data_IF_479192277573
#
_entry.id   IF_479192277573
#
_cell.length_a   1.000
_cell.length_b   1.000
_cell.length_c   1.000
_cell.angle_alpha   90.00
_cell.angle_beta   90.00
_cell.angle_gamma   90.00
#
_symmetry.space_group_name_H-M   'P 1'
#
loop_
_entity.id
_entity.type
_entity.pdbx_description
1 polymer ?
#
# COMPACT_ATOMS: atom_id res chain seq x y z
N UNK A 1 1.40 -16.37 -36.72
CA UNK A 1 2.96 -16.14 -36.02
C UNK A 1 3.87 -17.27 -36.55
N UNK A 2 3.54 -18.91 -35.95
CA UNK A 2 4.52 -19.52 -36.72
C UNK A 2 4.90 -19.81 -37.61
N UNK A 3 3.86 -20.14 -38.82
CA UNK A 3 4.01 -20.07 -40.08
C UNK A 3 4.65 -18.46 -40.66
N UNK A 4 4.97 -17.44 -40.26
CA UNK A 4 5.75 -16.43 -40.51
C UNK A 4 7.16 -16.61 -39.93
N UNK A 5 7.49 -16.55 -39.17
CA UNK A 5 8.48 -17.28 -38.46
C UNK A 5 9.00 -18.60 -39.51
N UNK A 6 8.53 -19.15 -39.83
CA UNK A 6 9.25 -20.66 -40.50
C UNK A 6 9.46 -20.03 -42.27
N UNK A 7 8.90 -18.97 -42.14
CA UNK A 7 9.13 -18.18 -43.84
C UNK A 7 10.12 -17.26 -43.63
N UNK A 8 9.91 -16.72 -42.46
CA UNK A 8 11.23 -15.25 -42.15
C UNK A 8 11.70 -15.53 -40.51
N UNK A 9 12.42 -16.59 -40.35
CA UNK A 9 13.20 -16.57 -38.99
C UNK A 9 13.50 -15.38 -37.83
N UNK A 10 14.01 -14.29 -38.49
CA UNK A 10 14.14 -13.02 -37.80
C UNK A 10 13.53 -11.97 -37.50
N UNK A 11 11.66 -12.37 -38.59
CA UNK A 11 11.04 -11.56 -38.44
C UNK A 11 10.28 -11.04 -36.76
N UNK A 12 10.66 -9.57 -36.58
CA UNK A 12 10.52 -9.40 -35.70
C UNK A 12 9.19 -9.09 -34.46
N UNK A 13 8.42 -8.76 -35.18
CA UNK A 13 6.85 -8.70 -35.15
C UNK A 13 6.16 -9.66 -34.59
N UNK A 14 6.22 -10.88 -35.71
CA UNK A 14 6.32 -12.52 -35.45
C UNK A 14 6.48 -12.88 -34.13
N UNK A 15 8.08 -12.81 -34.17
CA UNK A 15 8.66 -12.80 -33.14
C UNK A 15 8.33 -12.36 -31.51
N UNK A 16 8.01 -11.55 -31.39
CA UNK A 16 7.57 -10.42 -30.06
C UNK A 16 5.72 -11.06 -29.95
N UNK A 17 5.46 -10.91 -30.98
CA UNK A 17 3.65 -11.04 -30.81
C UNK A 17 3.57 -12.85 -30.70
N UNK A 18 4.76 -13.83 -30.86
CA UNK A 18 4.56 -15.18 -30.51
C UNK A 18 5.21 -14.97 -28.93
N UNK A 19 6.03 -14.55 -28.52
CA UNK A 19 6.88 -14.88 -27.28
C UNK A 19 5.52 -14.01 -26.06
N UNK A 20 4.71 -12.95 -26.65
CA UNK A 20 3.26 -12.65 -25.83
C UNK A 20 2.27 -12.90 -25.47
N UNK A 21 2.04 -14.01 -26.50
CA UNK A 21 1.23 -14.66 -26.53
C UNK A 21 1.55 -16.22 -25.82
N UNK A 22 2.74 -16.55 -25.88
CA UNK A 22 3.12 -17.68 -24.99
C UNK A 22 2.70 -17.65 -23.77
N UNK A 23 3.68 -16.45 -23.26
CA UNK A 23 3.28 -15.50 -22.36
C UNK A 23 1.78 -15.88 -21.98
N UNK A 24 1.21 -15.47 -22.62
CA UNK A 24 -0.25 -15.84 -22.07
C UNK A 24 -1.04 -16.97 -22.16
N UNK A 25 -0.47 -17.70 -23.03
CA UNK A 25 -0.55 -19.46 -22.78
C UNK A 25 0.04 -20.12 -21.10
N UNK A 26 0.66 -19.06 -20.46
CA UNK A 26 1.81 -19.79 -19.48
C UNK A 26 2.71 -20.55 -20.05
N UNK A 27 3.13 -20.65 -21.27
CA UNK A 27 4.05 -21.44 -21.91
C UNK A 27 5.57 -20.78 -21.98
N UNK A 28 5.92 -20.66 -20.58
CA UNK A 28 7.19 -19.67 -19.77
C UNK A 28 8.52 -20.65 -20.59
N UNK A 29 8.65 -21.52 -21.31
CA UNK A 29 9.48 -22.53 -21.86
C UNK A 29 9.77 -21.84 -23.59
N UNK A 30 8.78 -21.62 -23.58
CA UNK A 30 9.13 -21.32 -24.92
C UNK A 30 9.34 -19.37 -25.23
N UNK A 31 8.26 -19.16 -24.96
CA UNK A 31 8.24 -17.45 -24.17
C UNK A 31 9.61 -16.93 -24.32
N UNK A 32 10.91 -17.71 -22.95
CA UNK A 32 11.95 -17.62 -23.06
C UNK A 32 12.74 -17.95 -24.26
N UNK A 33 12.44 -18.71 -25.05
CA UNK A 33 13.43 -18.94 -26.22
C UNK A 33 13.47 -17.92 -27.29
N UNK A 34 11.97 -17.54 -27.15
CA UNK A 34 11.70 -16.28 -28.34
C UNK A 34 12.33 -15.20 -27.72
N UNK A 35 12.31 -14.76 -26.21
CA UNK A 35 12.26 -13.04 -25.77
C UNK A 35 14.16 -13.69 -25.71
N UNK A 36 14.76 -14.51 -25.77
CA UNK A 36 16.37 -14.34 -25.98
C UNK A 36 16.78 -14.25 -27.38
N UNK A 37 15.90 -14.86 -27.97
CA UNK A 37 16.11 -14.08 -29.79
C UNK A 37 15.79 -12.96 -29.81
N UNK A 38 14.67 -12.84 -29.52
CA UNK A 38 14.59 -10.97 -30.04
C UNK A 38 16.15 -10.68 -29.30
N UNK A 39 16.33 -10.48 -28.13
CA UNK A 39 17.52 -10.06 -27.05
C UNK A 39 18.86 -10.00 -27.99
N UNK A 40 19.05 -10.92 -28.62
CA UNK A 40 20.01 -11.25 -29.58
C UNK A 40 20.00 -11.00 -30.68
N UNK A 41 19.06 -10.29 -31.40
CA UNK A 41 18.62 -9.54 -32.46
C UNK A 41 18.61 -8.03 -32.51
N UNK A 42 18.32 -7.75 -31.45
CA UNK A 42 17.90 -6.15 -30.98
C UNK A 42 18.59 -6.01 -28.69
N UNK A 43 19.50 -5.87 -28.87
CA UNK A 43 20.17 -6.01 -27.51
C UNK A 43 19.90 -4.82 -26.71
N UNK A 44 19.50 -3.95 -27.57
CA UNK A 44 19.47 -1.98 -26.93
C UNK A 44 18.36 -1.58 -27.08
N UNK A 45 17.10 -2.84 -27.17
CA UNK A 45 15.61 -2.64 -27.23
C UNK A 45 15.27 -3.21 -25.56
N UNK A 46 14.93 -2.16 -24.34
CA UNK A 46 14.69 -2.36 -22.97
C UNK A 46 13.40 -3.65 -22.92
N UNK A 47 12.06 -3.11 -23.70
CA UNK A 47 11.28 -3.82 -23.85
C UNK A 47 11.62 -5.37 -24.08
N UNK A 48 12.50 -5.82 -25.16
CA UNK A 48 12.57 -7.47 -25.54
C UNK A 48 13.45 -7.97 -24.13
N UNK A 49 14.23 -7.43 -23.83
CA UNK A 49 15.23 -7.81 -22.44
C UNK A 49 14.08 -7.88 -21.07
N UNK A 50 13.18 -6.98 -21.08
CA UNK A 50 12.03 -7.17 -20.09
C UNK A 50 10.79 -8.04 -20.39
N UNK A 51 10.40 -8.88 -21.52
CA UNK A 51 9.87 -9.89 -22.04
C UNK A 51 10.99 -11.02 -22.12
N UNK A 52 12.14 -10.80 -21.97
CA UNK A 52 12.82 -12.17 -21.58
C UNK A 52 13.26 -12.11 -19.82
N UNK A 53 13.34 -11.19 -18.99
CA UNK A 53 13.28 -11.11 -17.75
C UNK A 53 12.27 -11.25 -17.04
N UNK A 54 11.17 -11.28 -17.38
CA UNK A 54 9.68 -11.68 -17.04
C UNK A 54 9.83 -13.22 -17.16
N UNK A 55 9.59 -13.75 -18.36
CA UNK A 55 9.95 -15.43 -19.01
C UNK A 55 10.77 -16.27 -18.37
N UNK A 56 11.84 -15.91 -17.95
CA UNK A 56 12.59 -16.69 -16.88
C UNK A 56 12.46 -16.35 -15.79
N UNK A 57 12.17 -15.38 -14.76
CA UNK A 57 11.70 -15.07 -13.99
C UNK A 57 10.40 -16.54 -13.62
N UNK A 58 9.23 -16.33 -14.68
CA UNK A 58 8.23 -17.49 -14.64
C UNK A 58 8.40 -19.13 -14.87
N UNK A 59 9.05 -19.10 -15.65
CA UNK A 59 10.34 -20.49 -15.78
C UNK A 59 10.92 -20.88 -14.63
N UNK A 60 10.38 -22.22 -14.22
CA UNK A 60 11.15 -22.65 -12.77
C UNK A 60 12.21 -23.57 -13.07
N UNK A 61 12.33 -23.82 -13.95
CA UNK A 61 14.00 -24.66 -14.53
C UNK A 61 14.68 -23.22 -14.89
N UNK A 62 14.65 -22.15 -15.02
CA UNK A 62 16.36 -21.27 -15.75
C UNK A 62 15.86 -20.10 -14.76
N UNK A 63 15.39 -19.72 -13.40
CA UNK A 63 15.51 -18.13 -12.62
C UNK A 63 16.36 -18.66 -11.84
N UNK A 64 17.75 -18.24 -11.98
CA UNK A 64 18.81 -17.58 -11.56
C UNK A 64 17.74 -15.99 -10.90
N UNK A 65 18.47 -15.58 -9.64
CA UNK A 65 17.82 -14.55 -9.33
C UNK A 65 18.84 -13.58 -9.92
N UNK A 66 20.27 -13.73 -9.63
CA UNK A 66 21.15 -13.26 -10.49
C UNK A 66 21.43 -12.90 -11.85
N UNK A 67 20.52 -13.57 -12.79
CA UNK A 67 20.14 -13.66 -14.06
C UNK A 67 18.83 -12.49 -13.86
N UNK A 68 18.05 -12.36 -13.54
CA UNK A 68 17.23 -11.22 -13.48
C UNK A 68 17.42 -9.91 -13.03
N UNK A 69 18.14 -10.00 -11.92
CA UNK A 69 18.84 -8.76 -11.25
C UNK A 69 19.64 -8.05 -12.63
N UNK A 70 20.62 -9.25 -13.43
CA UNK A 70 21.32 -8.27 -14.12
C UNK A 70 20.45 -7.92 -15.48
N UNK A 71 19.71 -8.27 -15.95
CA UNK A 71 18.81 -8.34 -17.10
C UNK A 71 18.26 -6.90 -16.52
N UNK A 72 17.34 -6.58 -15.47
CA UNK A 72 16.72 -5.42 -14.97
C UNK A 72 17.66 -4.02 -14.50
N UNK A 73 18.74 -4.41 -13.94
CA UNK A 73 20.21 -3.62 -14.53
C UNK A 73 20.34 -3.10 -15.42
N UNK A 74 20.36 -3.57 -16.48
CA UNK A 74 20.77 -3.32 -17.75
C UNK A 74 19.71 -2.91 -18.49
N UNK A 75 18.26 -3.08 -18.13
CA UNK A 75 17.28 -2.10 -18.87
C UNK A 75 17.27 -0.85 -18.22
N UNK A 76 17.36 -0.21 -17.00
CA UNK A 76 17.31 0.43 -16.49
C UNK A 76 18.74 2.00 -16.82
N UNK A 77 19.93 1.13 -17.61
CA UNK A 77 20.66 1.69 -17.61
C UNK A 77 20.30 2.21 -18.94
N UNK A 78 19.45 1.51 -20.49
CA UNK A 78 19.23 1.60 -21.63
C UNK A 78 17.95 2.51 -20.97
N UNK A 79 16.47 2.28 -20.52
CA UNK A 79 15.72 3.75 -20.22
C UNK A 79 15.87 3.50 -18.68
N UNK A 80 16.35 4.27 -18.34
CA UNK A 80 16.92 5.19 -17.00
C UNK A 80 14.95 6.10 -16.80
N UNK A 81 14.12 6.03 -17.22
CA UNK A 81 12.82 6.59 -17.38
C UNK A 81 11.54 5.68 -16.87
N UNK A 82 12.07 4.70 -17.48
CA UNK A 82 10.88 3.42 -17.38
C UNK A 82 10.64 3.24 -15.54
N UNK A 83 9.34 3.93 -15.55
CA UNK A 83 8.62 3.22 -14.27
C UNK A 83 8.84 1.87 -13.92
N UNK A 84 8.07 1.18 -14.70
CA UNK A 84 7.00 0.23 -14.38
C UNK A 84 8.45 -0.84 -14.32
N UNK A 85 9.41 -0.97 -15.20
CA UNK A 85 11.06 -1.85 -14.88
C UNK A 85 11.45 -1.18 -13.73
N UNK A 86 11.45 -0.59 -13.56
CA UNK A 86 11.92 0.05 -11.83
C UNK A 86 11.07 -0.78 -10.79
N UNK A 87 9.68 -0.60 -11.16
CA UNK A 87 9.18 -0.77 -9.54
C UNK A 87 9.20 -2.29 -9.73
N UNK A 88 9.50 -3.29 -10.92
CA UNK A 88 9.62 -4.75 -11.23
C UNK A 88 10.59 -4.85 -10.18
N UNK A 89 12.20 -4.08 -10.80
CA UNK A 89 13.90 -4.21 -10.13
C UNK A 89 13.50 -4.38 -8.51
N UNK A 90 12.66 -2.85 -7.88
CA UNK A 90 11.91 -3.31 -6.84
C UNK A 90 11.70 -4.46 -6.32
N UNK A 91 10.75 -4.58 -6.64
CA UNK A 91 10.08 -6.14 -6.07
C UNK A 91 11.01 -6.90 -5.81
N UNK A 92 11.89 -7.54 -6.78
CA UNK A 92 12.81 -8.02 -6.87
C UNK A 92 13.62 -8.26 -6.19
N UNK A 93 14.14 -7.10 -5.97
CA UNK A 93 15.41 -6.31 -5.27
C UNK A 93 14.71 -6.79 -3.62
N UNK A 94 13.70 -6.47 -3.22
CA UNK A 94 12.88 -6.82 -1.77
C UNK A 94 13.09 -8.09 -1.88
N UNK A 95 12.41 -8.63 -2.67
CA UNK A 95 11.64 -10.08 -2.15
C UNK A 95 12.88 -11.74 -2.24
N UNK A 96 14.33 -10.77 -3.00
CA UNK A 96 15.45 -11.62 -3.51
C UNK A 96 16.95 -11.74 -2.44
N UNK A 97 16.80 -10.13 -2.44
CA UNK A 97 17.89 -9.52 -1.65
C UNK A 97 18.03 -9.06 -0.48
N UNK A 98 19.03 -9.20 0.49
CA UNK A 98 19.51 -8.21 1.91
C UNK A 98 19.60 -7.31 1.78
N UNK A 99 19.00 -6.23 2.51
CA UNK A 99 19.14 -5.47 2.74
C UNK A 99 20.21 -4.24 2.66
N UNK A 100 21.98 -4.77 2.89
CA UNK A 100 22.71 -4.13 2.56
C UNK A 100 23.56 -4.72 1.11
N UNK A 101 22.64 -5.60 0.12
CA UNK A 101 22.85 -5.72 -1.01
C UNK A 101 23.08 -4.26 -1.70
N UNK A 102 23.82 -4.47 -2.56
CA UNK A 102 23.98 -3.23 -3.70
C UNK A 102 23.17 -2.70 -4.69
N UNK A 103 22.52 -3.94 -5.11
CA UNK A 103 21.07 -3.70 -5.81
C UNK A 103 20.01 -2.95 -5.13
N UNK A 104 20.04 -3.23 -3.87
CA UNK A 104 18.80 -2.62 -3.43
C UNK A 104 19.12 -1.31 -2.65
N UNK A 105 20.58 -0.78 -2.31
CA UNK A 105 21.69 0.42 -2.42
C UNK A 105 21.12 1.15 -3.66
N UNK A 106 21.42 0.45 -5.14
CA UNK A 106 21.18 1.86 -6.19
C UNK A 106 20.05 1.94 -6.29
N UNK A 107 18.44 1.34 -6.27
CA UNK A 107 17.09 1.54 -6.12
C UNK A 107 17.24 2.44 -5.16
N UNK A 108 17.19 1.88 -4.13
CA UNK A 108 17.00 2.83 -2.68
C UNK A 108 17.59 4.34 -2.94
N UNK A 109 18.58 4.80 -3.52
CA UNK A 109 19.81 5.94 -3.36
C UNK A 109 18.98 6.94 -4.84
N UNK A 110 18.32 5.84 -5.59
CA UNK A 110 17.70 7.15 -6.81
C UNK A 110 16.17 7.36 -6.02
N UNK A 111 16.07 6.26 -5.13
CA UNK A 111 14.31 6.73 -4.34
C UNK A 111 14.66 7.87 -3.49
N UNK A 112 15.45 8.34 -2.77
CA UNK A 112 16.18 9.36 -2.02
C UNK A 112 16.59 10.30 -2.74
N UNK A 113 17.00 10.57 -4.17
CA UNK A 113 16.99 11.34 -5.06
C UNK A 113 15.85 12.44 -5.44
N UNK A 114 14.95 10.97 -5.94
CA UNK A 114 13.26 11.78 -5.98
C UNK A 114 12.37 12.11 -5.10
N UNK A 115 13.02 11.77 -3.53
CA UNK A 115 12.30 12.22 -2.67
C UNK A 115 12.57 13.27 -2.33
N UNK A 116 13.97 13.94 -2.27
CA UNK A 116 14.62 15.40 -2.66
C UNK A 116 14.18 16.82 -3.28
N UNK A 117 13.93 15.76 -4.87
CA UNK A 117 13.61 16.37 -6.02
C UNK A 117 11.73 16.85 -5.26
N UNK A 118 11.39 15.82 -5.31
CA UNK A 118 9.53 16.20 -4.45
C UNK A 118 9.53 17.02 -3.78
N UNK A 119 10.24 16.93 -3.18
CA UNK A 119 10.30 17.79 -1.58
C UNK A 119 10.13 19.05 -2.04
N UNK A 120 12.04 19.11 -2.42
CA UNK A 120 11.99 20.55 -3.34
C UNK A 120 10.93 21.55 -3.59
N UNK A 121 9.70 20.49 -4.60
CA UNK A 121 8.66 20.65 -5.80
C UNK A 121 7.29 21.08 -5.11
N UNK A 122 7.17 20.81 -3.48
CA UNK A 122 6.16 21.00 -2.23
C UNK A 122 5.31 19.84 -2.22
N UNK A 123 6.11 18.73 -3.64
CA UNK A 123 4.64 17.30 -4.01
C UNK A 123 5.06 16.73 -2.61
N UNK A 124 4.68 16.82 -1.41
CA UNK A 124 4.84 16.12 -0.02
C UNK A 124 4.55 14.82 -0.45
N UNK A 125 3.50 14.65 -0.91
CA UNK A 125 2.33 13.21 -0.96
C UNK A 125 3.65 12.33 -1.65
N UNK A 126 4.07 12.64 -2.73
CA UNK A 126 5.05 12.09 -3.35
C UNK A 126 6.64 11.50 -3.28
N UNK A 127 7.23 12.66 -2.20
CA UNK A 127 8.12 12.71 -1.38
C UNK A 127 8.05 11.79 -0.83
N UNK A 128 6.82 11.77 0.45
CA UNK A 128 6.58 10.45 1.36
C UNK A 128 6.44 9.59 0.46
N UNK A 129 6.02 9.09 -0.44
CA UNK A 129 5.74 7.79 -1.24
C UNK A 129 7.27 7.15 -1.57
N UNK A 130 8.22 8.19 -2.29
CA UNK A 130 9.70 8.04 -2.14
C UNK A 130 10.09 7.51 -1.05
N UNK A 131 10.12 8.45 0.02
CA UNK A 131 10.39 8.15 1.25
C UNK A 131 10.77 6.79 2.04
N UNK A 132 9.31 6.63 2.01
CA UNK A 132 8.85 5.17 1.96
C UNK A 132 9.17 3.52 1.15
N UNK A 133 9.38 4.33 0.26
CA UNK A 133 10.12 2.93 -1.27
C UNK A 133 11.70 2.93 -0.85
N UNK A 134 12.33 4.17 0.03
CA UNK A 134 13.59 4.44 -0.33
C UNK A 134 14.28 3.18 1.50
N UNK A 135 13.10 4.09 2.62
CA UNK A 135 13.17 2.82 3.63
C UNK A 135 12.96 1.72 3.59
N UNK A 136 11.93 0.83 2.82
CA UNK A 136 11.96 -0.55 2.44
C UNK A 136 13.32 -0.92 2.15
N UNK A 137 13.85 -0.14 0.91
CA UNK A 137 14.76 -0.50 0.16
C UNK A 137 16.05 -0.66 0.81
N UNK A 138 16.46 0.37 1.31
CA UNK A 138 17.88 0.50 2.36
C UNK A 138 17.78 1.41 3.96
N UNK A 139 16.61 0.49 4.54
CA UNK A 139 16.31 0.47 5.72
C UNK A 139 17.46 1.46 7.07
N UNK A 140 18.64 0.77 6.91
CA UNK A 140 19.73 0.60 7.30
C UNK A 140 20.57 2.64 7.05
N UNK A 141 20.19 2.75 6.28
CA UNK A 141 21.03 4.61 6.25
C UNK A 141 20.59 5.00 6.45
N UNK A 142 21.91 6.53 7.54
CA UNK A 142 21.27 7.18 8.52
C UNK A 142 20.68 8.76 7.65
N UNK A 143 20.70 8.75 6.66
CA UNK A 143 19.68 10.00 6.22
C UNK A 143 18.42 9.27 5.59
N UNK A 144 17.98 7.95 5.21
CA UNK A 144 16.61 7.78 5.02
C UNK A 144 16.00 7.49 6.64
N UNK A 145 16.70 7.01 7.32
CA UNK A 145 16.36 7.02 9.08
C UNK A 145 16.00 8.53 9.62
N UNK A 146 16.73 9.55 9.14
CA UNK A 146 16.52 10.83 9.95
C UNK A 146 15.55 11.59 9.17
N UNK A 147 15.51 11.68 8.21
CA UNK A 147 14.56 11.44 6.96
C UNK A 147 12.96 11.33 7.28
N UNK A 148 13.00 9.84 7.58
CA UNK A 148 11.42 9.19 8.03
C UNK A 148 10.95 9.65 9.41
N UNK A 149 12.60 9.89 10.41
CA UNK A 149 12.49 10.67 11.41
C UNK A 149 11.32 11.79 11.44
N UNK A 150 11.87 12.39 10.60
CA UNK A 150 11.50 14.03 10.37
C UNK A 150 9.78 14.10 9.57
N UNK A 151 9.74 12.69 8.92
CA UNK A 151 8.14 12.81 8.56
C UNK A 151 7.16 12.28 9.48
N UNK A 152 7.43 11.60 10.39
CA UNK A 152 6.85 10.72 11.47
C UNK A 152 6.56 12.52 12.55
N UNK A 153 7.50 12.89 12.73
CA UNK A 153 7.15 14.46 13.33
C UNK A 153 6.39 15.39 12.58
N UNK A 154 6.19 15.50 11.45
CA UNK A 154 5.66 16.16 10.58
C UNK A 154 4.16 15.77 10.31
N UNK A 155 3.84 14.73 10.16
CA UNK A 155 2.84 13.36 9.87
C UNK A 155 1.66 14.07 11.33
N UNK A 156 2.55 13.63 13.01
CA UNK A 156 2.08 13.72 14.16
C UNK A 156 1.91 12.15 14.18
N UNK A 157 2.70 11.10 13.45
CA UNK A 157 2.59 9.89 13.83
C UNK A 157 3.29 9.78 15.33
N UNK A 158 3.06 10.35 16.74
CA UNK A 158 4.24 9.95 17.10
C UNK A 158 4.59 8.82 17.89
N UNK A 159 3.94 7.51 18.13
CA UNK A 159 4.16 6.31 18.59
C UNK A 159 5.61 5.74 17.79
N UNK A 160 5.66 6.08 16.82
CA UNK A 160 6.18 5.36 15.54
C UNK A 160 7.37 6.45 15.26
N UNK A 161 7.30 7.79 15.70
CA UNK A 161 8.28 8.83 15.91
C UNK A 161 9.06 8.31 17.08
N UNK A 162 8.38 8.10 18.17
CA UNK A 162 9.36 8.03 19.35
C UNK A 162 10.17 6.31 19.68
N UNK A 163 9.43 5.55 18.54
CA UNK A 163 10.15 4.48 19.18
C UNK A 163 11.35 4.45 17.70
N UNK A 164 11.45 4.98 16.80
CA UNK A 164 12.79 5.38 15.70
C UNK A 164 13.88 6.49 16.38
N UNK A 165 12.98 7.48 17.53
CA UNK A 165 13.92 8.18 18.28
C UNK A 165 14.72 7.98 19.00
N UNK A 166 13.77 6.41 19.78
CA UNK A 166 14.58 5.77 21.24
C UNK A 166 15.77 4.57 20.41
N UNK A 167 15.53 4.28 18.99
CA UNK A 167 16.20 3.17 18.52
C UNK A 167 17.65 4.13 18.24
N UNK A 168 17.09 5.59 17.13
CA UNK A 168 18.38 6.42 16.73
C UNK A 168 19.56 6.51 17.90
N UNK A 169 18.51 6.75 19.75
CA UNK A 169 19.30 7.12 20.79
C UNK A 169 20.29 6.34 20.73
N UNK A 170 19.53 4.98 21.17
CA UNK A 170 20.58 3.88 21.59
C UNK A 170 21.81 3.78 20.14
N UNK A 171 21.60 3.70 19.07
CA UNK A 171 22.73 3.97 17.89
C UNK A 171 23.43 5.05 18.09
N UNK A 172 22.96 6.27 18.45
CA UNK A 172 23.96 7.14 18.87
C UNK A 172 23.97 8.57 19.88
N UNK A 173 24.57 7.57 20.95
CA UNK A 173 24.22 7.83 22.01
C UNK A 173 25.42 9.31 22.35
N UNK A 174 26.26 9.69 21.24
CA UNK A 174 26.45 11.21 21.62
C UNK A 174 25.50 12.51 21.57
N UNK A 175 24.49 11.66 20.84
CA UNK A 175 23.36 12.92 20.49
C UNK A 175 22.32 13.67 21.04
N UNK A 176 22.99 14.33 21.63
CA UNK A 176 21.85 14.60 23.18
C UNK A 176 20.80 15.18 22.30
N UNK A 177 20.37 15.74 21.33
CA UNK A 177 19.28 16.21 21.31
C UNK A 177 18.09 14.71 20.80
N UNK A 178 18.74 13.59 20.59
CA UNK A 178 17.44 12.88 20.83
C UNK A 178 17.11 12.94 22.08
N UNK A 179 17.72 12.92 22.98
CA UNK A 179 17.54 12.86 24.79
C UNK A 179 16.84 13.43 25.27
N UNK A 180 16.85 14.86 24.89
CA UNK A 180 15.91 16.05 25.04
C UNK A 180 14.62 16.07 24.32
N UNK A 181 14.86 15.18 22.75
CA UNK A 181 13.25 15.38 22.26
C UNK A 181 12.57 14.27 22.73
N UNK A 182 13.30 13.18 23.42
CA UNK A 182 12.19 12.19 24.08
C UNK A 182 12.17 12.71 25.36
N UNK A 183 12.95 13.32 25.91
CA UNK A 183 12.18 13.88 27.67
C UNK A 183 10.81 14.26 27.28
N UNK A 184 10.99 15.43 26.67
CA UNK A 184 9.64 16.31 26.41
C UNK A 184 8.74 15.89 25.10
N UNK A 185 9.10 14.67 24.77
CA UNK A 185 7.77 13.98 24.53
C UNK A 185 7.30 13.18 25.53
N UNK A 186 8.03 12.41 26.24
CA UNK A 186 7.81 11.61 27.42
C UNK A 186 6.81 12.33 28.02
N UNK A 187 7.07 13.82 28.71
CA UNK A 187 6.40 14.59 29.46
C UNK A 187 5.19 15.01 28.79
N UNK A 188 4.65 15.52 27.62
CA UNK A 188 3.44 15.63 26.89
C UNK A 188 2.98 14.21 26.64
N UNK A 189 3.15 13.02 26.74
CA UNK A 189 2.47 11.85 26.50
C UNK A 189 2.02 11.33 27.54
N UNK A 190 2.65 11.61 28.78
CA UNK A 190 2.07 11.27 29.78
C UNK A 190 0.76 12.25 30.62
N UNK A 191 0.20 13.57 29.82
CA UNK A 191 -0.91 13.73 29.30
C UNK A 191 -2.16 13.69 28.60
N UNK A 192 -1.83 12.68 27.96
CA UNK A 192 -2.36 12.38 26.48
C UNK A 192 -3.53 11.15 27.40
N UNK A 193 -4.63 11.20 26.42
CA UNK A 193 -5.78 10.56 26.87
C UNK A 193 -5.34 9.06 26.69
N UNK A 194 -4.56 8.92 25.53
CA UNK A 194 -4.05 7.45 25.65
C UNK A 194 -3.10 6.87 26.94
N UNK A 195 -2.28 7.50 27.46
CA UNK A 195 -1.49 6.90 28.96
C UNK A 195 -2.83 7.50 30.24
N UNK A 196 -3.64 8.27 30.20
CA UNK A 196 -4.31 8.18 31.35
C UNK A 196 -5.54 6.62 31.37
N UNK A 197 -5.97 6.46 30.39
CA UNK A 197 -6.48 5.25 29.77
C UNK A 197 -6.06 4.12 30.06
N UNK A 198 -4.50 4.18 30.10
CA UNK A 198 -3.04 2.94 30.13
C UNK A 198 -3.63 1.99 28.41
N UNK A 199 -3.32 2.67 28.00
CA UNK A 199 -3.80 2.00 26.50
C UNK A 199 -2.33 2.37 25.67
N UNK A 200 -1.21 3.21 26.47
CA UNK A 200 0.34 3.13 26.05
C UNK A 200 0.84 3.15 27.51
N UNK A 201 2.14 2.11 27.25
CA UNK A 201 2.73 1.65 27.83
C UNK A 201 4.07 2.09 27.35
N UNK A 202 5.03 2.85 27.76
CA UNK A 202 6.47 3.08 27.76
C UNK A 202 7.03 2.56 28.25
N UNK A 203 7.60 1.52 27.68
CA UNK A 203 9.15 0.32 27.68
C UNK A 203 10.27 1.44 28.09
N UNK A 204 11.11 1.01 28.62
CA UNK A 204 12.62 1.69 29.17
C UNK A 204 13.01 1.08 27.28
N UNK A 205 13.15 0.68 26.58
CA UNK A 205 13.83 0.49 25.11
C UNK A 205 12.61 0.73 23.86
N UNK A 206 11.07 0.70 24.32
CA UNK A 206 9.87 1.06 23.37
C UNK A 206 8.44 1.50 23.95
N UNK A 207 7.77 1.96 22.80
CA UNK A 207 6.44 2.57 23.44
C UNK A 207 5.45 1.29 22.39
N UNK A 208 5.15 0.64 23.58
CA UNK A 208 3.75 -0.05 23.26
C UNK A 208 2.38 0.15 23.08
N UNK A 209 1.63 0.25 22.13
CA UNK A 209 0.32 0.65 21.92
C UNK A 209 -1.01 -0.29 21.53
N UNK A 210 -2.09 0.40 22.52
CA UNK A 210 -3.20 -0.39 22.09
C UNK A 210 -4.23 0.20 22.46
N UNK A 211 -4.91 1.40 21.06
CA UNK A 211 -5.72 2.13 21.10
C UNK A 211 -7.14 1.60 20.46
N UNK A 212 -7.07 0.27 20.74
CA UNK A 212 -8.41 -0.48 20.19
C UNK A 212 -9.09 -0.30 19.30
N UNK A 213 -8.13 0.56 18.48
CA UNK A 213 -8.87 1.01 16.88
C UNK A 213 -9.62 0.19 16.14
N UNK A 214 -10.76 0.59 15.52
CA UNK A 214 -11.64 0.23 14.82
C UNK A 214 -11.85 0.36 13.24
N UNK A 215 -10.74 0.38 12.82
CA UNK A 215 -11.00 1.15 11.50
C UNK A 215 -11.51 0.13 10.11
N UNK A 216 -11.97 0.68 9.69
CA UNK A 216 -12.55 0.02 8.59
C UNK A 216 -11.40 -1.15 7.86
N UNK A 217 -12.25 -1.99 7.38
CA UNK A 217 -11.50 -3.01 6.89
C UNK A 217 -11.74 -3.25 5.05
N UNK A 218 -10.70 -2.84 4.46
CA UNK A 218 -10.73 -2.60 2.49
C UNK A 218 -10.41 -4.15 2.03
N UNK A 219 -11.20 -4.49 1.09
CA UNK A 219 -10.00 -5.89 0.53
C UNK A 219 -10.37 -5.29 -1.11
N UNK A 220 -8.74 -5.38 -1.45
CA UNK A 220 -8.50 -4.55 -2.37
C UNK A 220 -8.28 -5.59 -3.75
N UNK A 221 -8.97 -5.89 -4.52
CA UNK A 221 -8.83 -6.77 -6.03
C UNK A 221 -7.55 -6.13 -6.79
N UNK A 222 -6.43 -7.06 -7.33
CA UNK A 222 -5.75 -6.91 -8.46
C UNK A 222 -6.82 -6.24 -9.34
N UNK A 223 -5.99 -5.21 -10.28
CA UNK A 223 -6.75 -3.97 -11.67
C UNK A 223 -6.69 -5.29 -12.72
N UNK A 224 -7.82 -5.68 -13.11
CA UNK A 224 -7.78 -6.31 -14.63
C UNK A 224 -6.87 -5.33 -15.79
N UNK A 225 -6.01 -5.85 -16.04
CA UNK A 225 -5.61 -5.46 -17.23
C UNK A 225 -6.12 -5.65 -18.99
N UNK A 226 -6.30 -4.39 -19.36
CA UNK A 226 -7.10 -4.35 -20.36
C UNK A 226 -5.97 -3.65 -21.52
N UNK A 227 -4.90 -3.98 -21.30
CA UNK A 227 -3.55 -3.84 -22.56
C UNK A 227 -3.47 -5.34 -22.63
N UNK A 228 -4.38 -5.57 -24.09
CA UNK A 228 -4.27 -6.90 -24.53
C UNK A 228 -2.66 -7.28 -25.26
N UNK A 229 -2.10 -8.16 -24.81
CA UNK A 229 -0.46 -8.32 -25.09
C UNK A 229 0.05 -7.67 -24.96
N UNK A 230 -0.24 -6.33 -23.74
CA UNK A 230 0.59 -4.97 -23.49
C UNK A 230 2.38 -5.47 -23.32
N UNK A 231 3.34 -4.52 -23.02
CA UNK A 231 4.24 -4.42 -22.98
C UNK A 231 5.09 -4.76 -21.69
N UNK A 232 4.43 -5.01 -20.92
CA UNK A 232 4.72 -5.44 -19.43
C UNK A 232 3.22 -6.46 -18.79
N UNK A 233 3.56 -7.53 -19.23
CA UNK A 233 2.84 -8.50 -18.57
C UNK A 233 2.05 -8.68 -17.02
N UNK A 234 2.84 -8.01 -16.26
CA UNK A 234 2.58 -8.22 -14.92
C UNK A 234 2.37 -6.95 -14.32
N UNK A 235 2.05 -5.45 -15.40
CA UNK A 235 1.65 -4.27 -14.98
C UNK A 235 0.52 -4.13 -13.84
N UNK A 236 0.00 -4.97 -14.41
CA UNK A 236 -1.62 -5.19 -13.01
C UNK A 236 -1.24 -5.04 -11.86
N UNK A 237 -0.59 -6.31 -11.91
CA UNK A 237 0.64 -7.07 -10.23
C UNK A 237 1.14 -5.68 -9.59
N UNK A 238 2.31 -5.35 -10.30
CA UNK A 238 2.74 -4.81 -10.15
C UNK A 238 2.13 -2.93 -9.25
N UNK A 239 1.29 -2.75 -10.26
CA UNK A 239 0.38 -1.05 -9.28
C UNK A 239 -0.15 -1.53 -8.54
N UNK A 240 -1.14 -2.87 -8.68
CA UNK A 240 -2.28 -3.21 -7.48
C UNK A 240 -1.53 -3.68 -6.20
N UNK A 241 -0.47 -3.83 -5.99
CA UNK A 241 0.81 -4.58 -4.92
C UNK A 241 1.55 -3.07 -4.35
N UNK A 242 1.87 -2.55 -5.22
CA UNK A 242 2.12 -1.02 -4.98
C UNK A 242 0.85 0.12 -4.17
N UNK A 243 0.00 -0.25 -4.74
CA UNK A 243 -1.38 0.55 -4.24
C UNK A 243 -1.86 0.19 -2.80
N UNK A 244 -1.80 -1.22 -2.71
CA UNK A 244 -2.02 -2.18 -1.60
C UNK A 244 -1.03 -1.48 -0.43
N UNK A 245 0.55 -1.81 -0.71
CA UNK A 245 1.29 -1.26 0.01
C UNK A 245 1.42 0.33 0.42
N UNK A 246 0.93 1.06 -0.29
CA UNK A 246 0.79 2.44 0.19
C UNK A 246 -0.33 2.55 1.42
N UNK A 247 -1.86 1.71 0.94
CA UNK A 247 -3.09 2.34 1.66
C UNK A 247 -2.51 1.38 2.89
N UNK A 248 -1.69 0.57 3.22
CA UNK A 248 -1.72 -0.30 4.82
C UNK A 248 -0.67 0.29 5.58
N UNK A 249 0.02 1.63 4.70
CA UNK A 249 0.46 2.25 6.17
C UNK A 249 0.06 3.46 6.40
N UNK A 250 -1.12 3.51 6.19
CA UNK A 250 -2.63 4.41 6.30
C UNK A 250 -3.20 3.93 7.53
N UNK A 251 -2.81 3.87 8.89
CA UNK A 251 -3.82 3.79 9.98
C UNK A 251 -5.00 4.21 10.27
N UNK A 252 -5.49 4.58 9.40
CA UNK A 252 -7.34 4.77 9.60
C UNK A 252 -7.96 3.63 8.66
N UNK A 253 -7.59 2.37 8.40
CA UNK A 253 -8.37 1.93 7.36
C UNK A 253 -7.34 0.62 7.92
N UNK A 254 -7.86 -0.66 7.82
CA UNK A 254 -6.79 -2.33 7.24
C UNK A 254 -7.51 -2.70 6.12
N UNK A 255 -5.89 -3.38 5.89
CA UNK A 255 -5.84 -4.24 4.29
C UNK A 255 -6.21 -5.47 4.95
N UNK A 256 -7.35 -6.48 4.15
CA UNK A 256 -7.66 -7.86 4.20
C UNK A 256 -6.44 -8.38 3.38
N UNK A 257 -5.77 -9.01 4.43
CA UNK A 257 -4.80 -10.43 3.26
C UNK A 257 -5.37 -11.17 2.41
N UNK A 258 -6.37 -11.29 2.74
CA UNK A 258 -7.30 -12.92 1.80
C UNK A 258 -6.81 -13.12 0.64
N UNK A 259 -6.71 -11.71 -0.17
CA UNK A 259 -5.67 -11.91 -1.58
C UNK A 259 -4.59 -13.06 -1.66
N UNK A 260 -3.50 -12.65 -0.86
CA UNK A 260 -2.54 -12.63 -0.54
C UNK A 260 -2.05 -14.22 -0.04
N UNK A 261 -3.42 -14.52 0.97
CA UNK A 261 -2.99 -15.91 1.82
C UNK A 261 -3.89 -16.97 0.70
N UNK A 262 -4.36 -16.39 -0.43
CA UNK A 262 -5.01 -17.16 -1.63
C UNK A 262 -4.12 -17.40 -2.48
N UNK A 263 -3.37 -16.44 -3.17
CA UNK A 263 -2.04 -16.81 -3.72
C UNK A 263 -0.70 -17.61 -3.60
N UNK A 264 -0.95 -17.68 -1.63
CA UNK A 264 0.41 -18.58 -1.37
C UNK A 264 -0.42 -20.16 -0.78
N UNK A 265 -1.75 -20.22 -1.10
CA UNK A 265 -2.32 -21.46 -0.55
C UNK A 265 -3.22 -22.45 -1.51
N UNK A 266 -2.51 -23.34 -1.84
CA UNK A 266 -3.00 -24.76 -2.96
C UNK A 266 -4.37 -24.80 -2.72
N UNK A 267 -4.57 -25.02 -1.38
CA UNK A 267 -6.26 -25.14 -1.16
C UNK A 267 -7.44 -24.25 -1.32
N UNK A 268 -7.12 -23.18 -1.58
CA UNK A 268 -7.75 -22.09 -1.66
C UNK A 268 -8.45 -22.49 -3.87
N UNK A 269 -9.79 -22.39 -3.50
CA UNK A 269 -10.65 -22.74 -5.18
C UNK A 269 -10.41 -21.37 -5.77
N UNK A 270 -9.72 -20.29 -5.48
CA UNK A 270 -9.59 -18.81 -6.26
C UNK A 270 -7.85 -19.47 -6.67
N UNK A 271 -7.59 -19.31 -8.18
CA UNK A 271 -6.64 -19.63 -8.93
C UNK A 271 -6.88 -18.26 -9.40
N UNK A 272 -5.07 -17.25 -9.05
CA UNK A 272 -4.72 -16.75 -9.94
C UNK A 272 -4.95 -16.97 -11.16
N UNK A 273 -4.69 -15.55 -12.04
CA UNK A 273 -4.71 -15.73 -13.44
C UNK A 273 -3.37 -16.32 -13.90
N UNK A 274 -3.12 -17.32 -14.87
CA UNK A 274 -2.26 -18.54 -14.84
C UNK A 274 -0.76 -17.49 -15.33
N UNK A 275 -0.75 -16.29 -16.54
CA UNK A 275 0.22 -15.61 -16.68
C UNK A 275 1.01 -14.02 -15.34
N UNK A 276 -0.08 -13.89 -15.51
CA UNK A 276 0.32 -12.34 -14.30
C UNK A 276 0.12 -12.66 -12.97
N UNK A 277 -0.63 -14.15 -12.34
CA UNK A 277 -0.51 -13.85 -11.02
C UNK A 277 -1.74 -13.07 -10.31
N UNK A 278 -2.81 -12.46 -11.11
CA UNK A 278 -4.02 -11.49 -10.52
C UNK A 278 -4.94 -12.42 -10.32
N UNK A 279 -5.50 -11.74 -9.02
CA UNK A 279 -6.84 -12.18 -8.68
C UNK A 279 -7.59 -10.93 -9.14
N UNK A 280 -8.13 -10.42 -10.30
CA UNK A 280 -8.86 -9.63 -10.35
C UNK A 280 -10.52 -9.54 -9.97
N UNK A 281 -11.11 -8.51 -9.51
CA UNK A 281 -13.10 -9.14 -9.02
C UNK A 281 -13.65 -9.00 -10.07
N UNK A 282 -14.00 -10.73 -9.49
CA UNK A 282 -15.07 -11.34 -10.31
C UNK A 282 -16.21 -11.81 -9.41
N UNK A 283 -17.62 -11.22 -9.63
CA UNK A 283 -18.44 -11.78 -8.35
C UNK A 283 -18.31 -13.00 -7.60
N UNK A 284 -17.99 -14.58 -8.89
CA UNK A 284 -17.47 -15.30 -8.65
C UNK A 284 -16.60 -15.20 -7.42
N UNK A 285 -15.25 -14.66 -8.15
CA UNK A 285 -14.01 -15.10 -7.08
C UNK A 285 -14.35 -14.09 -5.76
N UNK A 286 -15.21 -13.13 -5.64
CA UNK A 286 -15.84 -12.66 -4.22
C UNK A 286 -16.65 -13.34 -3.37
N UNK A 287 -17.46 -13.77 -4.03
CA UNK A 287 -18.42 -14.99 -3.21
C UNK A 287 -17.31 -16.06 -2.80
N UNK A 288 -16.84 -16.93 -3.16
CA UNK A 288 -15.48 -17.68 -2.90
C UNK A 288 -14.87 -17.25 -1.96
N UNK A 289 -14.39 -16.00 -1.66
CA UNK A 289 -13.57 -15.10 -0.47
C UNK A 289 -14.35 -15.19 0.64
N UNK A 290 -15.58 -14.40 0.27
CA UNK A 290 -16.75 -14.54 1.25
C UNK A 290 -16.79 -15.72 2.15
N UNK A 291 -16.98 -16.94 1.45
CA UNK A 291 -17.52 -18.34 1.81
C UNK A 291 -16.49 -18.91 2.88
N UNK A 292 -15.36 -18.82 2.12
CA UNK A 292 -14.02 -19.42 2.87
C UNK A 292 -13.54 -18.29 4.35
N UNK A 293 -14.13 -16.76 4.54
CA UNK A 293 -13.69 -16.36 5.47
C UNK A 293 -14.63 -16.08 6.67
N UNK A 294 -15.06 -17.72 6.93
CA UNK A 294 -15.36 -17.74 8.29
C UNK A 294 -15.01 -17.64 9.67
N UNK A 295 -14.07 -17.44 9.77
CA UNK A 295 -13.23 -17.00 10.81
C UNK A 295 -12.72 -15.91 10.83
N UNK A 296 -12.76 -15.02 10.03
CA UNK A 296 -11.79 -13.43 9.57
C UNK A 296 -12.56 -12.39 9.54
N UNK A 297 -12.23 -10.79 9.89
CA UNK A 297 -12.42 -9.75 9.65
C UNK A 297 -12.85 -9.96 8.50
N UNK A 298 -14.60 -9.58 8.26
CA UNK A 298 -15.06 -9.52 7.01
C UNK A 298 -14.92 -7.74 6.90
N UNK A 299 -14.40 -7.92 5.25
CA UNK A 299 -14.57 -6.90 4.53
C UNK A 299 -15.22 -5.74 4.00
N UNK A 300 -15.55 -4.81 4.91
CA UNK A 300 -16.31 -3.66 4.56
C UNK A 300 -16.91 -3.18 2.59
N UNK A 301 -15.42 -2.61 2.56
CA UNK A 301 -15.67 -1.95 1.90
C UNK A 301 -14.67 -2.55 0.31
N UNK A 302 -14.60 -3.12 -0.39
CA UNK A 302 -14.33 -3.64 -2.00
C UNK A 302 -14.06 -2.19 -2.73
N UNK A 303 -12.44 -2.99 -3.27
CA UNK A 303 -11.88 -2.20 -3.95
C UNK A 303 -11.67 -2.82 -5.03
N UNK A 304 -11.91 -2.35 -6.69
CA UNK A 304 -11.51 -2.95 -7.89
C UNK A 304 -11.39 -2.38 -8.98
N UNK A 305 -10.86 -2.75 -10.21
CA UNK A 305 -10.98 -1.69 -11.18
C UNK A 305 -10.14 -2.33 -12.30
N UNK A 306 -9.66 -1.78 -13.12
CA UNK A 306 -8.78 -1.77 -14.59
C UNK A 306 -8.19 -1.05 -14.90
N UNK A 307 -6.96 -1.33 -15.20
CA UNK A 307 -5.79 -0.23 -16.02
C UNK A 307 -6.09 -0.37 -17.60
N UNK A 308 -5.12 0.14 -18.60
CA UNK A 308 -4.39 0.32 -19.42
C UNK A 308 -3.92 1.31 -19.43
N UNK A 309 -2.43 0.74 -20.45
CA UNK A 309 -1.23 1.59 -20.60
C UNK A 309 -1.26 1.71 -21.96
N UNK A 310 -1.24 2.95 -22.64
CA UNK A 310 -1.13 2.97 -23.80
C UNK A 310 -0.04 4.35 -24.22
N UNK A 311 0.48 4.54 -25.34
CA UNK A 311 1.16 5.60 -25.73
C UNK A 311 1.84 6.43 -24.60
N UNK A 312 2.89 5.47 -23.80
CA UNK A 312 3.44 5.70 -22.34
C UNK A 312 2.81 6.98 -21.67
N UNK A 313 1.18 6.01 -21.05
CA UNK A 313 0.52 7.09 -20.32
C UNK A 313 -0.62 5.85 -19.76
N UNK A 314 -0.59 5.88 -18.58
CA UNK A 314 -1.56 4.67 -17.98
C UNK A 314 -2.58 5.61 -17.50
N UNK A 315 -3.53 4.65 -17.44
CA UNK A 315 -4.96 5.17 -17.46
C UNK A 315 -5.52 4.10 -16.43
N UNK A 316 -6.08 4.56 -15.47
CA UNK A 316 -6.86 3.18 -13.94
C UNK A 316 -8.09 3.51 -13.88
N UNK A 317 -8.98 2.75 -13.88
CA UNK A 317 -10.61 3.02 -13.21
C UNK A 317 -10.69 2.35 -12.19
N UNK A 318 -11.14 3.30 -11.41
CA UNK A 318 -11.39 2.40 -9.93
C UNK A 318 -12.82 2.34 -9.34
N UNK A 319 -13.16 1.39 -8.70
CA UNK A 319 -14.90 1.27 -8.18
C UNK A 319 -14.43 0.86 -6.48
N UNK A 320 -14.84 1.59 -5.67
CA UNK A 320 -15.44 1.49 -4.30
C UNK A 320 -16.94 1.32 -4.06
N UNK A 321 -16.74 -0.24 -3.46
CA UNK A 321 -18.49 -0.67 -3.28
C UNK A 321 -18.53 -0.94 -1.72
N UNK A 322 -19.43 -0.48 -1.19
CA UNK A 322 -19.81 -1.52 0.28
C UNK A 322 -20.59 -2.50 0.04
N UNK A 323 -19.78 -3.31 0.76
CA UNK A 323 -20.50 -4.87 0.53
C UNK A 323 -21.22 -5.01 1.31
N UNK A 324 -21.76 -4.47 2.49
CA UNK A 324 -22.85 -4.61 3.55
C UNK A 324 -24.25 -4.07 2.95
N UNK A 325 -24.39 -3.19 2.09
CA UNK A 325 -25.60 -2.38 1.49
C UNK A 325 -25.38 -2.17 -0.35
N UNK A 326 -24.45 -3.27 -0.98
CA UNK A 326 -24.35 -3.61 -2.06
C UNK A 326 -24.41 -2.34 -2.56
N UNK A 327 -23.83 -0.40 -2.71
CA UNK A 327 -23.77 0.25 -3.15
C UNK A 327 -22.44 0.49 -3.29
N UNK A 328 -22.57 1.15 -5.10
CA UNK A 328 -21.09 1.80 -5.38
C UNK A 328 -20.90 3.04 -4.73
N UNK A 329 -19.86 3.50 -3.61
CA UNK A 329 -19.45 4.39 -2.87
C UNK A 329 -19.07 5.81 -3.85
N UNK A 330 -18.41 5.10 -4.86
CA UNK A 330 -17.34 5.79 -5.64
C UNK A 330 -16.76 4.99 -6.87
N UNK A 331 -16.84 5.70 -7.86
CA UNK A 331 -16.11 5.66 -9.09
C UNK A 331 -15.10 6.64 -9.59
N UNK A 332 -14.00 6.29 -10.08
CA UNK A 332 -12.88 7.58 -10.40
C UNK A 332 -11.76 7.04 -11.23
N UNK A 333 -11.63 7.77 -12.07
CA UNK A 333 -10.47 7.67 -13.09
C UNK A 333 -8.84 8.00 -12.22
N UNK A 334 -7.61 7.53 -12.65
CA UNK A 334 -6.45 8.36 -12.74
C UNK A 334 -5.88 8.14 -13.99
N UNK A 335 -4.62 8.97 -14.16
CA UNK A 335 -4.35 9.05 -15.89
C UNK A 335 -2.73 10.19 -15.02
N UNK A 336 -1.74 9.10 -15.30
CA UNK A 336 -1.00 9.74 -15.44
C UNK A 336 0.71 9.42 -16.64
N UNK A 337 1.90 10.20 -16.39
CA UNK A 337 2.72 10.30 -17.51
C UNK A 337 3.70 10.44 -17.26
N UNK A 338 4.73 10.20 -18.10
CA UNK A 338 6.05 10.91 -17.45
C UNK A 338 7.26 9.67 -16.77
N UNK A 339 8.14 10.21 -16.40
CA UNK A 339 9.20 9.57 -15.56
C UNK A 339 8.80 8.80 -14.33
N UNK A 340 7.55 9.22 -13.73
CA UNK A 340 7.10 9.54 -12.23
C UNK A 340 5.19 8.41 -12.13
N UNK A 341 4.91 8.34 -13.41
CA UNK A 341 3.50 7.86 -13.89
C UNK A 341 2.92 6.61 -12.47
N UNK A 342 3.89 6.07 -12.17
CA UNK A 342 3.89 4.44 -11.60
C UNK A 342 3.20 5.54 -10.01
N UNK A 343 4.05 6.20 -9.52
CA UNK A 343 4.36 6.54 -7.84
C UNK A 343 2.99 7.95 -8.24
N UNK A 344 3.16 8.67 -9.16
CA UNK A 344 1.56 9.76 -9.16
C UNK A 344 0.27 8.76 -9.41
N UNK A 345 0.25 7.90 -10.07
CA UNK A 345 -0.46 6.88 -9.67
C UNK A 345 -1.00 6.63 -8.53
N UNK A 346 -0.40 6.13 -7.52
CA UNK A 346 -0.35 4.84 -6.74
C UNK A 346 -0.84 6.34 -5.81
N UNK A 347 -0.45 7.37 -5.24
CA UNK A 347 -0.64 8.36 -4.45
C UNK A 347 -2.01 8.96 -4.81
N UNK A 348 -1.97 9.20 -6.34
CA UNK A 348 -3.44 9.77 -6.26
C UNK A 348 -4.84 8.34 -6.36
N UNK A 349 -4.04 7.19 -6.54
CA UNK A 349 -5.53 6.15 -5.98
C UNK A 349 -5.14 6.63 -4.69
N UNK A 350 -4.27 6.22 -3.80
CA UNK A 350 -4.49 5.66 -2.26
C UNK A 350 -5.39 6.88 -1.88
N UNK A 351 -4.94 8.41 -2.02
CA UNK A 351 -5.76 9.42 -1.66
C UNK A 351 -7.38 9.17 -2.05
N UNK A 352 -7.15 9.18 -3.37
CA UNK A 352 -9.02 9.08 -3.90
C UNK A 352 -9.88 7.81 -2.84
N UNK A 353 -8.96 6.65 -2.73
CA UNK A 353 -9.41 5.13 -2.32
C UNK A 353 -9.97 6.09 -0.65
N UNK A 354 -8.72 6.34 0.08
CA UNK A 354 -8.78 7.18 1.25
C UNK A 354 -10.13 8.05 1.48
N UNK A 355 -10.48 9.30 1.07
CA UNK A 355 -11.02 10.09 0.97
C UNK A 355 -13.03 9.53 0.58
N UNK A 356 -12.75 8.25 0.02
CA UNK A 356 -14.23 7.61 -0.63
C UNK A 356 -14.77 6.86 0.42
N UNK A 357 -13.57 6.24 1.73
CA UNK A 357 -13.71 5.35 2.96
C UNK A 357 -14.76 6.53 3.79
N UNK A 358 -16.24 6.10 4.36
CA UNK A 358 -16.73 6.76 5.25
C UNK A 358 -15.79 6.75 6.59
N UNK A 359 -16.08 7.75 7.38
CA UNK A 359 -14.87 7.65 8.85
C UNK A 359 -15.67 6.68 9.64
N UNK A 360 -14.90 6.09 10.68
CA UNK A 360 -16.12 5.21 11.51
C UNK A 360 -15.40 5.21 12.79
N UNK A 361 -15.73 4.77 13.61
CA UNK A 361 -15.19 4.12 15.36
C UNK A 361 -16.04 3.64 16.30
N UNK A 362 -15.83 3.03 16.97
CA UNK A 362 -15.98 2.98 18.42
C UNK A 362 -16.27 3.53 19.70
N UNK A 363 -17.17 3.49 20.23
CA UNK A 363 -17.12 3.59 22.06
C UNK A 363 -16.43 2.85 22.53
N UNK A 364 -14.88 3.09 23.25
CA UNK A 364 -13.89 2.13 23.41
C UNK A 364 -14.22 1.89 24.82
N UNK A 365 -14.69 3.18 25.82
CA UNK A 365 -14.72 3.24 27.45
C UNK A 365 -16.18 3.65 27.67
N UNK A 366 -17.03 4.05 28.33
CA UNK A 366 -17.88 4.55 28.74
C UNK A 366 -18.00 5.02 30.28
N UNK A 367 -17.88 6.25 30.73
CA UNK A 367 -17.67 6.44 32.03
C UNK A 367 -18.64 7.35 32.61
N UNK A 368 -18.89 7.87 33.80
CA UNK A 368 -20.12 8.58 34.44
C UNK A 368 -20.21 9.89 34.05
N UNK A 369 -19.60 10.56 32.92
CA UNK A 369 -20.11 11.93 32.79
C UNK A 369 -19.86 12.13 31.38
N UNK A 370 -18.82 11.10 30.70
CA UNK A 370 -18.28 11.18 29.74
C UNK A 370 -17.98 9.85 28.75
N UNK A 371 -17.50 9.76 27.82
CA UNK A 371 -16.96 8.68 27.00
C UNK A 371 -16.00 8.76 25.88
N UNK A 372 -14.89 7.49 25.97
CA UNK A 372 -13.61 7.64 25.32
C UNK A 372 -13.86 6.83 23.87
N UNK A 373 -13.79 7.68 22.37
CA UNK A 373 -13.67 7.47 21.32
C UNK A 373 -12.51 6.64 20.58
N UNK A 374 -12.30 5.74 20.01
CA UNK A 374 -11.40 5.01 19.23
C UNK A 374 -10.54 5.92 18.44
N UNK A 375 -11.14 7.12 18.21
CA UNK A 375 -11.00 7.79 16.85
C UNK A 375 -10.53 9.56 17.16
N UNK A 376 -9.48 10.16 16.34
CA UNK A 376 -8.96 11.76 17.18
C UNK A 376 -8.63 12.34 16.36
N UNK A 377 -7.26 12.99 16.34
CA UNK A 377 -7.51 13.92 15.14
C UNK A 377 -6.78 13.28 13.76
N UNK A 378 -6.13 12.64 13.78
CA UNK A 378 -5.75 11.76 12.37
C UNK A 378 -7.23 11.52 11.95
N UNK A 379 -8.26 10.80 12.49
CA UNK A 379 -9.62 10.63 11.73
C UNK A 379 -10.04 12.11 10.75
N UNK A 380 -10.03 12.84 11.48
CA UNK A 380 -10.49 14.15 11.01
C UNK A 380 -10.82 15.09 12.18
N UNK A 381 -11.09 14.30 13.21
CA UNK A 381 -11.97 15.21 14.61
C UNK A 381 -11.51 16.41 14.89
N UNK A 382 -11.77 17.20 15.64
CA UNK A 382 -11.46 18.35 16.19
C UNK A 382 -12.50 18.70 17.50
N UNK A 383 -11.87 19.15 18.74
CA UNK A 383 -12.52 20.10 19.79
C UNK A 383 -13.58 20.67 19.56
N UNK A 384 -14.84 20.21 19.72
CA UNK A 384 -16.08 20.78 19.12
C UNK A 384 -16.70 19.90 18.35
N UNK A 385 -16.04 18.73 17.54
CA UNK A 385 -17.18 17.99 16.50
C UNK A 385 -17.51 17.13 17.43
N UNK A 386 -19.05 17.11 16.31
CA UNK A 386 -20.20 16.12 16.93
C UNK A 386 -20.34 14.61 16.33
N UNK A 387 -20.30 13.91 16.85
CA UNK A 387 -20.39 12.39 16.65
C UNK A 387 -21.43 11.89 16.86
N UNK A 388 -21.84 10.88 15.96
CA UNK A 388 -22.99 10.22 16.41
C UNK A 388 -23.15 8.63 16.38
N UNK A 389 -23.61 7.94 17.28
CA UNK A 389 -24.14 6.65 17.93
C UNK A 389 -24.70 5.71 17.65
N UNK A 390 -24.37 4.77 17.31
CA UNK A 390 -25.35 3.13 16.79
C UNK A 390 -24.85 2.22 17.20
N UNK A 391 -25.98 1.71 17.39
CA UNK A 391 -25.68 0.07 18.14
C UNK A 391 -26.86 -0.27 16.81
N UNK A 392 -26.85 -1.58 17.41
CA UNK A 392 -27.36 -2.93 16.42
C UNK A 392 -28.74 -2.52 16.40
N UNK A 393 -29.85 -1.85 16.99
CA UNK A 393 -30.88 -1.34 16.75
C UNK A 393 -31.31 0.17 16.00
N UNK A 394 -30.29 0.94 16.12
CA UNK A 394 -30.24 1.94 15.33
C UNK A 394 -29.51 3.13 15.92
N UNK A 395 -29.65 4.43 15.81
CA UNK A 395 -28.77 5.54 16.73
C UNK A 395 -29.32 5.52 18.10
N UNK A 396 -28.11 5.34 19.14
CA UNK A 396 -28.50 5.27 20.73
C UNK A 396 -28.32 6.45 20.82
N UNK A 397 -27.39 7.74 20.26
CA UNK A 397 -27.05 8.33 21.00
C UNK A 397 -26.34 10.02 19.99
N UNK A 398 -25.93 10.83 20.76
CA UNK A 398 -24.65 11.99 19.97
C UNK A 398 -23.70 12.43 20.94
N UNK A 399 -22.91 13.01 20.81
CA UNK A 399 -22.01 13.53 21.80
C UNK A 399 -20.95 14.36 21.04
N UNK A 400 -20.36 15.68 21.87
CA UNK A 400 -19.71 15.96 21.56
C UNK A 400 -18.06 16.21 22.10
N UNK A 401 -17.01 15.98 20.85
CA UNK A 401 -15.44 16.03 21.62
C UNK A 401 -15.36 17.43 22.45
N UNK A 402 -14.58 16.97 23.32
CA UNK A 402 -14.39 17.78 24.19
C UNK A 402 -12.77 18.33 24.42
N UNK A 403 -12.32 16.82 24.12
CA UNK A 403 -10.12 16.61 24.45
C UNK A 403 -10.15 15.89 23.07
N UNK A 404 -9.12 16.34 21.99
CA UNK A 404 -8.63 15.02 21.02
C UNK A 404 -7.04 14.75 21.89
N UNK A 405 -7.35 13.65 21.28
CA UNK A 405 -6.01 13.15 21.03
C UNK A 405 -5.38 12.58 19.53
N UNK A 406 -4.43 12.45 19.12
CA UNK A 406 -3.98 11.85 17.86
C UNK A 406 -5.05 10.40 17.32
N UNK A 407 -5.13 9.44 17.98
CA UNK A 407 -6.12 8.63 17.77
C UNK A 407 -7.24 8.19 18.51
N UNK A 408 -7.15 9.44 19.69
CA UNK A 408 -8.35 9.19 20.63
C UNK A 408 -9.13 10.67 21.01
N UNK A 409 -10.67 10.07 21.59
CA UNK A 409 -10.89 11.49 21.39
C UNK A 409 -11.55 11.12 23.08
N UNK A 410 -11.99 12.09 23.55
CA UNK A 410 -13.16 12.81 24.77
C UNK A 410 -14.27 12.98 24.14
N UNK A 411 -15.10 12.91 24.44
CA UNK A 411 -16.75 13.12 24.09
C UNK A 411 -17.79 13.27 25.52
N UNK A 412 -18.51 14.41 25.34
CA UNK A 412 -19.38 14.35 26.44
C UNK A 412 -20.63 14.29 25.74
N UNK A 413 -21.42 13.72 26.04
CA UNK A 413 -23.22 12.86 25.28
C UNK A 413 -24.14 14.40 25.39
N UNK A 414 -24.75 15.07 24.13
CA UNK A 414 -25.67 16.30 24.10
C UNK A 414 -26.56 15.98 25.32
N UNK A 415 -27.03 15.19 25.71
CA UNK A 415 -28.24 14.99 26.44
C UNK A 415 -27.64 14.62 28.24
N UNK A 416 -26.54 15.07 28.74
CA UNK A 416 -25.93 14.78 29.44
C UNK A 416 -25.99 13.13 30.00
N UNK A 417 -26.24 13.19 31.42
CA UNK A 417 -25.78 11.25 32.14
C UNK A 417 -27.20 10.82 31.50
N UNK A 418 -28.42 11.57 30.89
CA UNK A 418 -29.31 10.41 30.24
C UNK A 418 -28.84 10.22 29.00
N UNK A 419 -28.16 10.61 28.09
CA UNK A 419 -27.75 10.16 26.91
C UNK A 419 -26.63 8.97 27.40
N UNK A 420 -25.81 8.99 28.40
CA UNK A 420 -25.09 7.63 28.38
C UNK A 420 -25.83 6.48 28.98
N UNK A 421 -27.01 6.24 29.24
CA UNK A 421 -27.76 5.37 29.49
C UNK A 421 -28.06 4.64 28.33
N UNK A 422 -28.17 5.02 27.30
CA UNK A 422 -28.70 3.86 25.78
C UNK A 422 -27.44 4.21 24.99
N UNK A 423 -25.90 4.25 25.38
CA UNK A 423 -24.60 4.19 24.68
C UNK A 423 -24.13 3.09 25.56
N UNK A 424 -22.77 1.76 24.96
CA UNK A 424 -22.85 0.76 25.30
C UNK A 424 -21.21 0.99 24.44
N UNK A 425 -20.31 0.33 24.94
CA UNK A 425 -18.61 -0.15 24.69
C UNK A 425 -19.08 -0.53 23.41
N UNK A 426 -18.16 -0.46 22.50
CA UNK A 426 -18.46 -1.21 21.08
C UNK A 426 -19.71 -0.83 20.23
N UNK A 427 -20.48 0.64 20.50
CA UNK A 427 -21.16 1.21 19.74
C UNK A 427 -20.19 1.79 18.81
N UNK A 428 -20.84 2.03 17.39
CA UNK A 428 -20.63 2.62 16.17
C UNK A 428 -20.36 3.67 16.03
N UNK A 429 -19.79 4.77 15.96
CA UNK A 429 -19.70 6.01 15.33
C UNK A 429 -19.09 6.59 14.55
N UNK A 430 -20.19 7.55 13.81
CA UNK A 430 -20.00 8.40 12.63
C UNK A 430 -19.75 9.76 12.85
N UNK A 431 -19.14 10.51 11.99
CA UNK A 431 -19.31 11.92 11.70
C UNK A 431 -19.13 12.12 10.63
N UNK A 432 -19.35 13.88 10.26
CA UNK A 432 -19.31 14.46 8.92
C UNK A 432 -17.22 14.91 9.54
N UNK A 433 -16.90 14.59 7.72
CA UNK A 433 -15.44 15.41 7.90
C UNK A 433 -15.43 16.41 7.43
#
# INVERSE_FOLDING_TARGET
MERAISLYPDFEEAIDSLARIRIWQGDFQSAESLSRKLVSIYPQNPLYLYLKAFAEEKNANSSSKDILKNDLIEILKLDDLDSISRQKAESVALDHFPENHSFRRKLGEYRMQRFRSSKNSLLYDMASHHLSCARELIPGQPEVQFQTLSEYKRTGFFPRYLNLLLFLRKKYPENQKYQYEIENLLSSTKQSIAYREGLIEITGDNLVENYGRTPPVLLMFDLLDKSFLGDYPDLALLISSSVRKNLSLNPTITLSEVLESARNNPSFEIKAAPYTGTLPYTESTYLKIKDSSKKSIKPRFLIYGSLKYENHSLHIDWTIKDSKHEKVLSTFRIFSKGRDFIPEAVVRSVSKILASIPPSGSVLKVKDEDLIVNVGALDGLKKGSKIQIYNSSGKSGEATIEEIDYFLSRAVPDNGINGLKTISEGDRIFWKR
#
